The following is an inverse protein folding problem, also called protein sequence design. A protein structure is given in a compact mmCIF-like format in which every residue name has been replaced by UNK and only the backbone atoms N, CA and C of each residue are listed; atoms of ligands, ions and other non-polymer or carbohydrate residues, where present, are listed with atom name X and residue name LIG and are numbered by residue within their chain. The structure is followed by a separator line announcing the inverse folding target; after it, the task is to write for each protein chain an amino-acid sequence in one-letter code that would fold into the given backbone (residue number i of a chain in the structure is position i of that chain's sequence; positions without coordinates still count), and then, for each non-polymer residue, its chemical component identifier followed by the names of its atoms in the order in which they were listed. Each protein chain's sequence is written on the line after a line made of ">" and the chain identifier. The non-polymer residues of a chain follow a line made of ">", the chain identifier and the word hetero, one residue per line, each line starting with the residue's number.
data_IF_000310081800
#
_entry.id   IF_000310081800
#
_cell.length_a   1.000
_cell.length_b   1.000
_cell.length_c   1.000
_cell.angle_alpha   90.00
_cell.angle_beta   90.00
_cell.angle_gamma   90.00
#
_symmetry.space_group_name_H-M   'P 1'
#
loop_
_entity.id
_entity.type
_entity.pdbx_description
1 polymer ?
#
# COMPACT_ATOMS: atom_id res chain seq x y z
N UNK A 1 -22.26 -22.11 4.99
CA UNK A 1 -20.99 -21.58 4.74
C UNK A 1 -20.25 -20.44 5.78
N UNK A 2 -20.81 -19.04 5.83
CA UNK A 2 -20.20 -18.10 6.43
C UNK A 2 -20.72 -18.29 8.11
N UNK A 3 -21.83 -19.17 8.38
CA UNK A 3 -21.98 -19.76 9.40
C UNK A 3 -20.99 -20.82 10.30
N UNK A 4 -21.04 -21.80 9.16
CA UNK A 4 -20.50 -23.18 9.42
C UNK A 4 -18.59 -22.60 9.59
N UNK A 5 -18.34 -21.66 9.10
CA UNK A 5 -17.21 -20.83 9.46
C UNK A 5 -16.63 -19.72 10.14
N UNK A 6 -18.10 -19.71 11.40
CA UNK A 6 -17.77 -18.83 12.50
C UNK A 6 -17.26 -17.10 11.86
N UNK A 7 -17.17 -17.16 10.72
CA UNK A 7 -16.85 -16.08 9.86
C UNK A 7 -18.22 -14.69 9.61
N UNK A 8 -17.79 -13.36 10.43
CA UNK A 8 -18.58 -12.47 10.31
C UNK A 8 -18.28 -11.96 8.69
N UNK A 9 -19.82 -11.78 8.18
CA UNK A 9 -20.35 -11.31 6.80
C UNK A 9 -19.58 -10.56 6.44
N UNK A 10 -19.31 -9.29 7.34
CA UNK A 10 -18.71 -8.05 7.35
C UNK A 10 -17.24 -8.07 6.85
N UNK A 11 -17.01 -9.43 7.24
CA UNK A 11 -15.58 -9.64 6.80
C UNK A 11 -15.17 -9.87 5.20
N UNK A 12 -16.52 -10.42 4.50
CA UNK A 12 -16.62 -10.93 3.42
C UNK A 12 -16.98 -9.71 2.12
N UNK A 13 -15.93 -9.56 1.45
CA UNK A 13 -16.63 -8.74 0.18
C UNK A 13 -16.84 -9.52 -1.32
N UNK A 14 -17.57 -9.16 -1.82
CA UNK A 14 -17.74 -10.21 -3.27
C UNK A 14 -17.74 -8.63 -4.20
N UNK A 15 -16.39 -9.11 -4.94
CA UNK A 15 -16.14 -8.54 -6.40
C UNK A 15 -17.18 -8.49 -7.30
N UNK A 16 -18.36 -7.56 -7.91
CA UNK A 16 -18.49 -7.80 -9.68
C UNK A 16 -17.83 -6.68 -10.16
N UNK A 17 -17.61 -8.11 -11.37
CA UNK A 17 -17.17 -6.81 -12.49
C UNK A 17 -18.37 -6.19 -13.35
N UNK A 18 -18.51 -5.51 -14.18
CA UNK A 18 -18.94 -4.85 -14.75
C UNK A 18 -20.47 -5.97 -15.81
N UNK A 19 -19.85 -7.26 -16.18
CA UNK A 19 -21.11 -8.07 -16.94
C UNK A 19 -21.85 -8.29 -16.21
N UNK A 20 -21.46 -9.21 -14.86
CA UNK A 20 -22.00 -9.84 -13.92
C UNK A 20 -23.01 -8.72 -13.20
N UNK A 21 -22.80 -7.83 -12.47
CA UNK A 21 -23.20 -6.70 -11.84
C UNK A 21 -24.37 -6.61 -12.73
N UNK A 22 -24.58 -6.01 -14.73
CA UNK A 22 -25.60 -5.85 -15.21
C UNK A 22 -26.27 -6.77 -16.31
N UNK A 23 -26.06 -7.70 -16.21
CA UNK A 23 -26.12 -8.70 -17.18
C UNK A 23 -27.55 -9.37 -16.55
N UNK A 24 -28.06 -9.36 -15.28
CA UNK A 24 -29.85 -9.93 -14.39
C UNK A 24 -30.02 -9.30 -13.52
N UNK A 25 -31.02 -8.94 -14.26
CA UNK A 25 -31.84 -7.92 -12.62
C UNK A 25 -32.07 -8.76 -11.60
N UNK A 26 -32.61 -10.65 -12.14
CA UNK A 26 -32.67 -11.78 -11.22
C UNK A 26 -31.99 -11.44 -10.02
N UNK A 27 -30.87 -11.24 -9.87
CA UNK A 27 -29.26 -10.89 -9.11
C UNK A 27 -29.60 -9.87 -7.65
N UNK A 28 -30.74 -9.00 -8.03
CA UNK A 28 -30.52 -7.89 -7.01
C UNK A 28 -31.00 -8.30 -5.61
N UNK A 29 -32.16 -8.78 -5.95
CA UNK A 29 -32.60 -9.73 -4.86
C UNK A 29 -31.84 -10.31 -3.56
N UNK A 30 -30.80 -11.16 -4.45
CA UNK A 30 -29.31 -11.78 -3.65
C UNK A 30 -28.62 -10.83 -3.74
N UNK A 31 -28.41 -10.23 -3.92
CA UNK A 31 -27.63 -8.87 -3.44
C UNK A 31 -27.50 -8.04 -2.30
N UNK A 32 -29.34 -7.64 -2.59
CA UNK A 32 -29.69 -7.17 -1.39
C UNK A 32 -29.98 -8.07 0.13
N UNK A 33 -30.25 -9.45 -0.35
CA UNK A 33 -30.07 -10.27 1.12
C UNK A 33 -28.79 -10.64 2.05
N UNK A 34 -27.61 -10.60 0.72
CA UNK A 34 -26.61 -10.64 1.26
C UNK A 34 -26.06 -9.58 2.12
N UNK A 35 -26.29 -8.23 1.63
CA UNK A 35 -25.99 -6.99 1.76
C UNK A 35 -26.83 -6.88 3.16
N UNK A 36 -27.89 -7.31 3.29
CA UNK A 36 -28.94 -7.42 5.02
C UNK A 36 -27.92 -8.18 5.76
N UNK A 37 -27.13 -9.15 5.40
CA UNK A 37 -26.89 -9.80 6.76
C UNK A 37 -25.27 -9.36 6.51
N UNK A 38 -24.96 -8.44 6.33
CA UNK A 38 -23.38 -7.78 6.23
C UNK A 38 -22.35 -7.34 5.29
N UNK A 39 -22.53 -8.67 3.98
CA UNK A 39 -21.62 -8.76 2.79
C UNK A 39 -21.46 -7.34 2.16
N UNK A 40 -19.95 -6.84 1.60
CA UNK A 40 -20.00 -6.01 1.42
C UNK A 40 -19.67 -6.16 -0.59
N UNK A 41 -20.09 -4.97 -1.19
CA UNK A 41 -19.81 -5.27 -2.48
C UNK A 41 -18.93 -4.31 -3.32
N UNK A 42 -17.85 -4.48 -4.01
CA UNK A 42 -17.19 -4.18 -4.91
C UNK A 42 -17.61 -3.77 -6.07
N UNK A 43 -17.15 -2.83 -7.21
CA UNK A 43 -17.86 -2.92 -8.77
C UNK A 43 -15.64 -2.73 -8.92
N UNK A 44 -15.72 -4.21 -9.83
CA UNK A 44 -14.27 -4.25 -10.72
C UNK A 44 -14.16 -3.77 -11.35
N UNK A 45 -12.97 -3.09 -12.10
CA UNK A 45 -12.53 -2.69 -13.62
C UNK A 45 -13.13 -1.97 -13.86
N UNK A 46 -13.70 -0.39 -12.90
CA UNK A 46 -14.30 0.74 -13.16
C UNK A 46 -13.62 1.99 -14.27
N UNK A 47 -14.31 1.77 -14.97
CA UNK A 47 -13.48 2.91 -16.17
C UNK A 47 -13.02 2.32 -17.70
N UNK A 48 -13.28 0.90 -18.08
CA UNK A 48 -12.41 0.08 -18.77
C UNK A 48 -13.90 -0.17 -19.67
N UNK A 49 -14.49 -0.20 -19.38
CA UNK A 49 -15.80 -0.85 -20.64
C UNK A 49 -17.06 0.77 -20.22
N UNK A 50 -18.11 0.00 -20.57
CA UNK A 50 -19.23 0.63 -20.60
C UNK A 50 -19.75 1.38 -18.92
N UNK A 51 -19.12 1.53 -18.29
CA UNK A 51 -18.94 2.04 -16.90
C UNK A 51 -20.40 3.14 -16.80
N UNK A 52 -21.68 2.15 -16.59
CA UNK A 52 -23.09 3.19 -17.20
C UNK A 52 -23.06 3.46 -15.16
N UNK A 53 -22.56 4.78 -15.15
CA UNK A 53 -22.85 5.56 -14.04
C UNK A 53 -24.57 4.93 -13.01
N UNK A 54 -25.64 4.89 -14.08
CA UNK A 54 -26.66 4.16 -13.45
C UNK A 54 -26.54 3.32 -12.45
N UNK A 55 -25.78 2.79 -12.73
CA UNK A 55 -25.64 1.15 -12.04
C UNK A 55 -25.48 1.09 -10.36
N UNK A 56 -24.16 2.71 -10.43
CA UNK A 56 -23.72 2.62 -8.71
C UNK A 56 -25.00 2.96 -7.98
N UNK A 57 -26.15 3.72 -8.75
CA UNK A 57 -27.37 3.84 -7.66
C UNK A 57 -28.47 2.73 -7.61
N UNK A 58 -28.33 1.34 -8.50
CA UNK A 58 -29.08 0.39 -8.16
C UNK A 58 -28.48 -0.75 -7.46
N UNK A 59 -27.56 -1.42 -7.46
CA UNK A 59 -26.30 -2.01 -6.54
C UNK A 59 -26.00 -1.72 -5.31
N UNK A 60 -26.10 -2.75 -4.68
CA UNK A 60 -25.28 -2.30 -3.23
C UNK A 60 -23.23 -2.21 -3.18
N UNK A 61 -23.25 -1.50 -3.68
CA UNK A 61 -21.91 -1.20 -4.11
C UNK A 61 -21.23 -0.80 -3.10
N UNK A 62 -20.64 -0.50 -2.13
CA UNK A 62 -19.68 0.16 -1.22
C UNK A 62 -18.36 0.46 -0.97
N UNK A 63 -17.95 -0.18 -2.45
CA UNK A 63 -16.36 0.03 -3.01
C UNK A 63 -16.67 0.22 -4.57
N UNK A 64 -15.51 1.00 -4.54
CA UNK A 64 -15.07 1.31 -6.51
C UNK A 64 -13.46 1.17 -6.72
N UNK A 65 -13.53 -0.16 -7.05
CA UNK A 65 -11.89 -0.38 -7.44
C UNK A 65 -11.61 0.07 -9.18
N UNK A 66 -10.11 0.92 -9.08
CA UNK A 66 -9.99 1.56 -9.99
C UNK A 66 -8.74 0.78 -10.85
N UNK A 67 -9.15 0.38 -11.94
CA UNK A 67 -8.22 -0.30 -13.11
C UNK A 67 -6.90 -0.25 -13.02
N UNK A 68 -5.92 -0.97 -13.15
CA UNK A 68 -4.92 -0.71 -13.21
C UNK A 68 -4.19 -0.19 -14.46
N UNK A 69 -4.95 0.02 -14.99
CA UNK A 69 -4.28 0.40 -16.59
C UNK A 69 -4.31 1.89 -16.49
N UNK A 70 -4.83 2.47 -15.78
CA UNK A 70 -5.36 4.30 -15.68
C UNK A 70 -4.21 4.16 -14.55
N UNK A 71 -3.73 3.50 -13.09
CA UNK A 71 -2.78 3.46 -12.07
C UNK A 71 -1.80 3.26 -12.85
N UNK A 72 -0.92 2.61 -13.83
CA UNK A 72 0.15 2.41 -14.22
C UNK A 72 0.88 3.45 -14.78
N UNK A 73 0.34 4.27 -15.63
CA UNK A 73 0.86 5.47 -15.82
C UNK A 73 0.46 7.01 -15.34
N UNK A 74 0.18 6.86 -14.17
CA UNK A 74 -0.46 8.49 -13.28
C UNK A 74 0.71 9.34 -13.39
N UNK A 75 1.89 9.11 -13.18
CA UNK A 75 3.01 10.11 -13.12
C UNK A 75 2.84 10.86 -14.40
N UNK A 76 3.30 10.39 -15.55
CA UNK A 76 3.01 10.83 -16.60
C UNK A 76 2.05 11.05 -17.68
N UNK A 77 0.89 10.60 -17.51
CA UNK A 77 -0.78 10.63 -18.13
C UNK A 77 -1.61 11.10 -17.45
N UNK A 78 -1.71 12.86 -18.06
CA UNK A 78 -2.50 13.69 -17.42
C UNK A 78 -3.87 13.43 -17.39
N UNK A 79 -4.09 12.64 -18.69
CA UNK A 79 -5.60 11.76 -18.98
C UNK A 79 -6.24 11.15 -17.83
N UNK A 80 -5.30 9.85 -17.64
CA UNK A 80 -5.20 9.01 -16.83
C UNK A 80 -5.68 9.79 -15.18
N UNK A 81 -4.53 11.01 -14.94
CA UNK A 81 -4.73 11.35 -13.92
C UNK A 81 -5.87 12.72 -13.55
N UNK A 82 -6.80 13.17 -14.53
CA UNK A 82 -7.97 13.14 -14.61
C UNK A 82 -8.99 12.66 -14.04
N UNK A 83 -9.45 11.36 -14.98
CA UNK A 83 -10.20 10.09 -15.01
C UNK A 83 -10.44 9.65 -13.19
N UNK A 84 -8.93 9.19 -12.99
CA UNK A 84 -8.89 8.91 -11.93
C UNK A 84 -9.37 9.72 -10.89
N UNK A 85 -9.08 10.72 -10.95
CA UNK A 85 -9.63 11.77 -9.62
C UNK A 85 -11.42 12.12 -10.01
N UNK A 86 -11.66 12.25 -11.60
CA UNK A 86 -13.08 11.93 -11.47
C UNK A 86 -13.65 10.63 -10.84
N UNK A 87 -12.91 9.72 -10.69
CA UNK A 87 -13.22 8.54 -10.22
C UNK A 87 -14.03 8.40 -8.67
N UNK A 88 -12.17 8.98 -8.37
CA UNK A 88 -12.19 9.29 -6.47
C UNK A 88 -13.19 10.39 -5.96
N UNK A 89 -13.18 11.47 -6.75
CA UNK A 89 -14.84 12.16 -6.54
C UNK A 89 -16.24 12.13 -6.27
N UNK A 90 -16.37 11.15 -7.31
CA UNK A 90 -17.88 10.55 -7.49
C UNK A 90 -18.04 9.28 -6.30
N UNK A 91 -17.23 8.47 -6.67
CA UNK A 91 -17.37 7.48 -5.29
C UNK A 91 -17.92 7.81 -4.04
N UNK A 92 -16.86 8.97 -3.91
CA UNK A 92 -16.73 9.88 -2.12
C UNK A 92 -18.18 10.40 -2.12
N UNK A 93 -18.75 11.07 -3.34
CA UNK A 93 -19.84 11.76 -3.50
C UNK A 93 -21.27 10.84 -3.02
N UNK A 94 -20.94 9.24 -3.64
CA UNK A 94 -21.96 8.82 -3.52
C UNK A 94 -21.87 8.03 -2.32
N UNK A 95 -20.84 8.11 -1.41
CA UNK A 95 -20.60 7.83 -0.35
C UNK A 95 -19.97 6.34 -0.10
N UNK A 96 -18.81 6.07 -1.20
CA UNK A 96 -18.13 4.52 -1.46
C UNK A 96 -17.05 4.88 -1.33
N UNK A 97 -15.89 3.95 -0.78
CA UNK A 97 -14.86 3.71 -1.21
C UNK A 97 -14.15 3.60 -1.90
N UNK A 98 -12.86 4.14 -2.03
CA UNK A 98 -11.97 3.58 -3.54
C UNK A 98 -10.75 2.87 -3.69
N UNK A 99 -10.66 1.81 -4.49
CA UNK A 99 -9.48 1.10 -4.30
C UNK A 99 -8.72 1.90 -5.42
N UNK A 100 -7.46 1.87 -5.50
CA UNK A 100 -6.75 1.89 -6.75
C UNK A 100 -5.57 0.13 -7.21
N UNK A 101 -6.04 -0.07 -8.05
CA UNK A 101 -5.09 -1.42 -8.04
C UNK A 101 -4.12 -1.25 -9.34
N UNK A 102 -2.39 -1.84 -9.48
CA UNK A 102 -1.37 -2.35 -10.06
C UNK A 102 -0.51 -0.98 -9.81
N UNK A 103 -0.82 -0.88 -8.11
CA UNK A 103 0.24 0.44 -7.74
C UNK A 103 1.47 -0.37 -7.56
N UNK A 104 2.70 0.00 -8.59
CA UNK A 104 4.05 -0.95 -8.28
C UNK A 104 5.00 -0.05 -8.25
N UNK A 105 4.51 1.22 -8.31
CA UNK A 105 5.50 2.73 -7.77
C UNK A 105 5.51 3.74 -6.67
N UNK A 106 6.42 3.89 -6.16
CA UNK A 106 6.10 5.46 -4.99
C UNK A 106 5.52 6.41 -5.63
N UNK A 107 6.04 6.72 -7.02
CA UNK A 107 5.12 7.92 -7.32
C UNK A 107 3.61 7.41 -7.57
N UNK A 108 3.55 7.01 -7.95
CA UNK A 108 2.11 6.85 -8.21
C UNK A 108 1.17 6.20 -6.95
N UNK A 109 1.95 5.93 -5.92
CA UNK A 109 1.17 5.78 -4.84
C UNK A 109 1.26 7.16 -3.86
N UNK A 110 1.99 7.90 -4.29
CA UNK A 110 2.27 9.69 -3.52
C UNK A 110 1.42 10.19 -4.34
N UNK A 111 1.06 10.36 -5.55
CA UNK A 111 0.08 10.88 -6.24
C UNK A 111 -1.07 10.32 -6.30
N UNK A 112 -1.75 8.45 -5.97
CA UNK A 112 -2.74 8.31 -5.22
C UNK A 112 -3.14 8.94 -3.96
N UNK A 113 -2.23 9.04 -3.12
CA UNK A 113 -2.43 10.00 -1.59
C UNK A 113 -3.14 11.02 -1.61
N UNK A 114 -2.22 11.98 -2.82
CA UNK A 114 -2.38 13.34 -3.29
C UNK A 114 -4.36 13.30 -3.49
N UNK A 115 -4.35 12.34 -3.97
CA UNK A 115 -5.97 12.46 -4.92
C UNK A 115 -6.71 12.08 -3.53
N UNK A 116 -6.76 11.83 -2.63
CA UNK A 116 -7.70 11.26 -1.55
C UNK A 116 -7.60 9.77 -1.88
N UNK A 117 -7.13 9.01 -2.51
CA UNK A 117 -7.56 7.04 -2.61
C UNK A 117 -7.22 6.24 -1.11
N UNK A 118 -8.34 6.31 -0.79
CA UNK A 118 -8.82 5.41 -0.11
C UNK A 118 -7.90 4.15 0.72
N UNK A 119 -7.70 3.28 -0.22
CA UNK A 119 -7.13 2.21 -0.43
C UNK A 119 -6.33 1.72 -1.95
N UNK A 120 -5.31 1.31 -1.42
CA UNK A 120 -4.25 0.83 -2.56
C UNK A 120 -3.84 -0.73 -2.81
N UNK A 121 -4.11 -1.40 -4.14
CA UNK A 121 -3.27 -2.74 -4.10
C UNK A 121 -2.43 -2.87 -5.32
N UNK A 122 -1.45 -3.56 -4.95
CA UNK A 122 -0.23 -3.74 -6.02
C UNK A 122 1.21 -4.02 -5.53
N UNK A 123 1.75 -4.19 -6.72
CA UNK A 123 3.17 -5.10 -6.61
C UNK A 123 4.10 -3.98 -5.53
N UNK A 124 3.79 -3.17 -5.27
CA UNK A 124 4.76 -2.23 -5.01
C UNK A 124 4.58 -2.97 -3.00
N UNK A 125 3.58 -3.33 -3.21
CA UNK A 125 3.43 -4.42 -1.30
C UNK A 125 3.47 -5.51 -1.26
N UNK A 126 3.26 -6.25 -2.05
CA UNK A 126 2.83 -7.38 -2.27
C UNK A 126 2.17 -8.25 -3.45
N UNK A 127 2.80 -9.33 -4.33
CA UNK A 127 2.55 -9.89 -5.24
C UNK A 127 1.58 -11.05 -4.84
N UNK A 128 0.37 -11.13 -5.37
CA UNK A 128 -0.59 -12.30 -5.23
C UNK A 128 0.67 -13.99 -4.45
N UNK A 129 -0.21 -14.74 -3.85
CA UNK A 129 0.48 -15.43 -3.12
C UNK A 129 -0.22 -16.57 -2.40
N UNK A 130 0.42 -17.79 -2.24
CA UNK A 130 -0.45 -19.18 -1.53
C UNK A 130 -0.89 -18.29 -0.12
N UNK A 131 -1.82 -19.01 0.21
CA UNK A 131 -2.86 -18.53 1.72
C UNK A 131 -1.78 -18.85 3.19
N UNK A 132 -0.83 -19.51 2.80
CA UNK A 132 0.55 -19.96 3.97
C UNK A 132 1.20 -18.92 3.73
N UNK A 133 1.63 -18.28 2.91
CA UNK A 133 2.62 -17.18 2.53
C UNK A 133 1.98 -16.35 2.72
N UNK A 134 0.96 -15.85 2.51
CA UNK A 134 -0.20 -14.55 2.99
C UNK A 134 -0.13 -14.75 4.71
N UNK A 135 -0.70 -15.64 5.34
CA UNK A 135 -0.36 -15.65 6.78
C UNK A 135 0.50 -15.26 7.90
N UNK A 136 1.95 -15.38 6.75
CA UNK A 136 3.19 -14.72 7.21
C UNK A 136 3.57 -13.81 7.06
N UNK A 137 3.10 -13.20 5.88
CA UNK A 137 2.83 -11.91 5.22
C UNK A 137 2.20 -10.64 6.48
N UNK A 138 0.93 -11.35 6.48
CA UNK A 138 0.33 -10.62 7.73
C UNK A 138 0.72 -10.26 9.10
N UNK A 139 1.38 -11.29 9.73
CA UNK A 139 1.82 -11.25 10.95
C UNK A 139 3.03 -10.37 10.88
N UNK A 140 4.03 -10.07 9.52
CA UNK A 140 5.68 -9.75 9.90
C UNK A 140 4.83 -8.14 9.26
N UNK A 141 3.68 -7.66 8.67
CA UNK A 141 3.50 -6.69 8.31
C UNK A 141 2.89 -5.94 9.50
N UNK A 142 1.67 -6.62 10.29
CA UNK A 142 1.42 -6.03 11.20
C UNK A 142 2.02 -5.79 12.58
N UNK A 143 3.61 -6.26 12.84
CA UNK A 143 4.72 -6.41 13.49
C UNK A 143 5.25 -5.16 13.22
N UNK A 144 5.56 -4.62 12.22
CA UNK A 144 6.17 -3.87 11.54
C UNK A 144 5.69 -2.65 11.72
N UNK A 145 4.24 -2.38 12.04
CA UNK A 145 3.39 -1.49 12.08
C UNK A 145 3.10 -1.10 13.44
N UNK A 146 3.15 -1.98 13.85
CA UNK A 146 2.94 -2.02 15.34
C UNK A 146 3.97 -1.52 16.14
N UNK A 147 5.37 -1.90 16.00
CA UNK A 147 6.56 -1.55 16.79
C UNK A 147 7.24 -0.34 16.52
N UNK A 148 6.81 0.73 16.60
CA UNK A 148 7.14 2.00 16.41
C UNK A 148 7.98 2.19 17.91
N UNK A 149 8.45 1.44 18.74
CA UNK A 149 9.10 1.58 20.12
C UNK A 149 10.40 0.48 20.17
N UNK A 150 10.19 -0.52 19.30
CA UNK A 150 11.65 -1.44 19.52
C UNK A 150 12.57 -1.13 18.31
N UNK A 151 13.94 -1.30 19.27
CA UNK A 151 14.98 -1.40 17.71
C UNK A 151 15.26 -3.34 17.18
N UNK A 152 14.15 -3.47 16.60
CA UNK A 152 14.54 -4.61 15.91
C UNK A 152 15.08 -3.83 14.51
N UNK A 153 15.63 -5.02 13.95
CA UNK A 153 16.35 -4.41 12.96
C UNK A 153 15.89 -4.24 11.37
N UNK A 154 14.38 -3.89 11.42
CA UNK A 154 13.55 -3.88 10.11
C UNK A 154 13.37 -2.34 10.38
N UNK A 155 13.87 -1.34 9.34
CA UNK A 155 13.62 0.07 9.34
C UNK A 155 12.28 -0.20 8.24
N UNK A 156 11.38 0.65 8.83
CA UNK A 156 9.74 0.76 8.41
C UNK A 156 9.29 0.40 6.53
N UNK A 157 8.77 -0.40 6.17
CA UNK A 157 8.60 -1.05 5.07
C UNK A 157 8.16 -0.58 4.11
N UNK A 158 8.59 0.98 3.80
CA UNK A 158 8.64 2.06 2.59
C UNK A 158 9.89 2.29 2.20
N UNK A 159 11.18 1.62 2.62
CA UNK A 159 12.30 1.75 2.29
C UNK A 159 12.95 0.90 1.36
N UNK A 160 12.05 0.09 0.09
CA UNK A 160 12.61 -0.36 -1.07
C UNK A 160 13.10 0.55 -2.12
N UNK A 161 13.17 1.85 -1.91
CA UNK A 161 13.96 2.70 -2.73
C UNK A 161 14.61 3.60 -2.18
N UNK A 162 15.38 3.61 -1.34
CA UNK A 162 16.54 3.84 -0.67
C UNK A 162 17.55 2.66 -0.41
N UNK A 163 18.64 2.87 -1.32
CA UNK A 163 19.64 2.46 -1.52
C UNK A 163 20.38 2.35 0.10
N UNK A 164 20.60 1.51 0.63
CA UNK A 164 21.42 1.56 2.08
C UNK A 164 22.52 1.95 2.19
N UNK A 165 23.15 2.49 1.16
CA UNK A 165 24.42 3.41 1.31
C UNK A 165 24.17 4.54 1.16
N UNK A 166 23.16 5.13 0.51
CA UNK A 166 22.41 6.68 0.47
C UNK A 166 21.90 6.74 1.54
N UNK A 167 21.21 6.28 2.75
CA UNK A 167 21.04 6.41 3.80
C UNK A 167 21.83 7.01 4.97
N UNK A 168 23.19 6.98 4.75
CA UNK A 168 24.03 7.62 5.25
C UNK A 168 24.85 8.42 5.35
N UNK A 169 24.45 9.32 3.79
CA UNK A 169 25.10 10.71 3.44
C UNK A 169 23.82 11.85 4.24
N UNK A 170 24.58 13.09 3.66
CA UNK A 170 24.16 14.28 4.76
C UNK A 170 22.45 14.47 3.50
N UNK A 171 23.07 14.22 2.65
CA UNK A 171 21.70 14.73 1.22
C UNK A 171 20.52 13.24 1.51
N UNK A 172 20.82 12.10 1.81
CA UNK A 172 19.92 10.99 2.22
C UNK A 172 18.78 11.55 3.79
N UNK A 173 19.57 12.23 4.50
CA UNK A 173 18.68 12.75 5.64
C UNK A 173 17.52 13.30 5.21
N UNK A 174 18.12 14.22 4.40
CA UNK A 174 16.64 15.24 4.04
C UNK A 174 15.46 14.37 3.44
N UNK A 175 15.96 13.34 2.74
CA UNK A 175 15.04 12.25 2.01
C UNK A 175 14.36 11.39 2.84
N UNK A 176 14.72 10.93 4.50
CA UNK A 176 13.84 9.86 5.56
C UNK A 176 13.23 11.40 6.45
N UNK A 177 13.50 12.66 6.55
CA UNK A 177 12.96 13.60 7.20
C UNK A 177 11.35 13.30 6.17
N UNK A 178 11.53 13.79 5.43
CA UNK A 178 10.37 14.67 3.98
C UNK A 178 9.46 13.02 3.98
N UNK A 179 10.39 12.24 4.14
CA UNK A 179 8.86 10.90 3.75
C UNK A 179 8.37 9.95 5.22
N UNK A 180 9.65 10.08 6.06
CA UNK A 180 9.25 8.79 6.96
C UNK A 180 8.92 9.76 8.23
N UNK A 181 9.04 11.00 8.47
CA UNK A 181 9.13 12.26 9.40
C UNK A 181 10.13 12.42 10.11
N UNK A 182 9.94 13.71 11.09
CA UNK A 182 10.95 14.52 11.80
C UNK A 182 11.13 13.01 12.99
N UNK A 183 10.83 12.40 13.27
CA UNK A 183 10.63 11.15 14.17
C UNK A 183 11.84 10.03 13.76
N UNK A 184 11.81 9.62 12.49
CA UNK A 184 12.19 8.53 11.64
C UNK A 184 13.66 9.37 11.26
N UNK A 185 13.82 10.54 11.00
CA UNK A 185 15.20 11.09 10.92
C UNK A 185 16.25 11.36 12.02
N UNK A 186 15.20 11.60 13.07
CA UNK A 186 16.11 12.01 14.26
C UNK A 186 16.70 10.75 14.71
N UNK A 187 16.21 9.70 14.95
CA UNK A 187 16.56 8.13 14.88
C UNK A 187 17.86 7.79 14.17
N UNK A 188 17.45 8.04 12.99
CA UNK A 188 18.57 7.76 11.28
C UNK A 188 20.15 8.65 12.14
N UNK A 189 19.86 9.76 12.60
CA UNK A 189 20.73 10.96 12.90
C UNK A 189 21.84 10.12 13.88
N UNK A 190 20.89 10.19 15.07
CA UNK A 190 21.62 9.23 16.67
C UNK A 190 22.72 7.68 16.09
N UNK A 191 22.22 7.31 15.31
CA UNK A 191 22.90 6.31 14.22
C UNK A 191 24.29 6.19 13.48
N UNK A 192 24.43 7.70 12.84
CA UNK A 192 25.11 7.94 12.22
C UNK A 192 26.56 8.55 12.61
N UNK A 193 25.93 9.11 13.92
CA UNK A 193 26.88 9.61 14.89
C UNK A 193 27.69 8.61 15.65
N UNK A 194 27.11 7.23 16.42
CA UNK A 194 27.50 6.67 16.96
C UNK A 194 28.78 5.49 15.63
N UNK A 195 28.19 5.35 14.61
CA UNK A 195 29.08 4.50 13.63
C UNK A 195 30.65 5.39 13.01
N UNK A 196 30.31 6.51 13.48
CA UNK A 196 31.87 7.14 13.43
C UNK A 196 32.34 7.38 14.09
N UNK A 197 32.03 7.35 15.69
CA UNK A 197 32.34 7.41 16.94
C UNK A 197 33.28 5.94 17.01
N UNK A 198 32.59 5.06 16.91
CA UNK A 198 33.15 3.55 16.73
C UNK A 198 34.27 2.95 15.72
N UNK A 199 34.54 3.79 14.21
CA UNK A 199 35.67 3.75 13.36
C UNK A 199 36.46 4.27 14.07
N UNK A 200 36.61 5.19 15.28
CA UNK A 200 37.74 6.27 15.79
C UNK A 200 38.41 5.79 16.70
N UNK A 201 38.49 4.67 17.15
CA UNK A 201 39.79 3.57 17.93
C UNK A 201 40.90 3.24 17.02
N UNK A 202 41.85 3.78 16.91
CA UNK A 202 43.19 2.89 16.55
C UNK A 202 43.82 2.13 17.75
N UNK A 203 43.90 0.98 17.62
CA UNK A 203 44.69 0.23 17.73
C UNK A 203 46.20 0.51 17.19
N UNK A 204 47.11 0.74 18.07
CA UNK A 204 48.22 0.69 17.82
C UNK A 204 49.16 -0.39 17.23
N UNK A 205 49.58 -0.36 16.12
CA UNK A 205 50.87 -1.42 15.73
C UNK A 205 52.02 -0.96 16.16
N UNK A 206 52.37 -1.76 17.50
CA UNK A 206 54.35 -1.95 18.10
C UNK A 206 54.80 -3.01 17.42
N UNK A 207 55.29 -2.52 15.65
CA UNK A 207 56.52 -3.83 15.95
C UNK A 207 57.71 -3.08 16.29
N UNK A 208 58.72 -4.01 16.97
CA UNK A 208 60.34 -4.12 17.10
C UNK A 208 60.82 -4.20 15.29
N UNK A 209 61.93 -3.48 15.61
CA UNK A 209 62.71 -3.28 14.32
C UNK A 209 63.81 -4.76 14.64
N UNK A 210 64.10 -5.05 13.50
CA UNK A 210 64.79 -6.07 12.91
C UNK A 210 66.29 -5.34 13.20
N UNK A 211 67.06 -5.74 13.68
CA UNK A 211 68.64 -4.99 13.66
C UNK A 211 69.65 -6.04 14.13
N UNK A 212 70.80 -6.15 12.67
CA UNK A 212 71.56 -7.59 12.98
C UNK A 212 72.79 -7.66 13.74
N UNK A 213 73.30 -8.74 13.89
CA UNK A 213 74.27 -9.17 15.14
C UNK A 213 74.63 -10.47 14.58
#
# INVERSE_FOLDING_TARGET
>A
MLADMDLPAELLEIELTESVAFGNPALFAAFDALRAIGVHFAADDFGTGYSCLQHLKCCPITTLKIDQSFVARLPDDTRDQCIVRAVIQLAHGLGMEVVAEGVETPDSLAWLRQAGCDTVQGFLFAKPMPAAAFASFVNQWRNTTMNVNEPSTACCVCCKEIPLDAAFTPEGAEYVEHFCGLECYQRFQARAITATETSAKPSACDSPPSGGG
#
